data_IF_110594943990
#
_entry.id   IF_110594943990
#
_cell.length_a   1.000
_cell.length_b   1.000
_cell.length_c   1.000
_cell.angle_alpha   90.00
_cell.angle_beta   90.00
_cell.angle_gamma   90.00
#
_symmetry.space_group_name_H-M   'P 1'
#
loop_
_entity.id
_entity.type
_entity.pdbx_description
1 polymer ?
#
# COMPACT_ATOMS: atom_id res chain seq x y z
N UNK A 1 -73.45 -11.08 -5.19
CA UNK A 1 -72.26 -11.37 -4.96
C UNK A 1 -70.98 -10.89 -5.02
N UNK A 2 -70.78 -9.56 -5.29
CA UNK A 2 -69.23 -9.49 -5.66
C UNK A 2 -68.20 -8.75 -5.05
N UNK A 3 -67.16 -9.73 -4.95
CA UNK A 3 -66.44 -9.45 -3.71
C UNK A 3 -65.15 -8.06 -4.37
N UNK A 4 -65.28 -7.03 -3.96
CA UNK A 4 -63.95 -6.24 -4.61
C UNK A 4 -62.53 -6.58 -4.06
N UNK A 5 -61.64 -6.87 -4.59
CA UNK A 5 -60.14 -7.25 -3.90
C UNK A 5 -59.61 -6.30 -3.81
N UNK A 6 -58.52 -5.63 -2.96
CA UNK A 6 -58.03 -4.40 -2.66
C UNK A 6 -57.23 -4.03 -3.30
N UNK A 7 -56.83 -2.76 -3.86
CA UNK A 7 -55.97 -1.93 -4.94
C UNK A 7 -54.84 -2.71 -3.98
N UNK A 8 -53.78 -3.07 -5.12
CA UNK A 8 -52.13 -3.55 -5.34
C UNK A 8 -50.99 -1.93 -5.06
N UNK A 9 -51.46 -1.64 -3.91
CA UNK A 9 -50.43 -0.47 -3.73
C UNK A 9 -49.11 -0.69 -4.44
N UNK A 10 -49.03 0.52 -5.36
CA UNK A 10 -47.74 0.97 -6.00
C UNK A 10 -46.55 0.52 -5.61
N UNK A 11 -45.67 -0.27 -5.94
CA UNK A 11 -43.90 -0.55 -5.67
C UNK A 11 -43.19 1.16 -5.37
N UNK A 12 -43.03 1.26 -4.06
CA UNK A 12 -41.93 2.75 -3.49
C UNK A 12 -41.15 2.44 -4.08
N UNK A 13 -40.87 3.78 -4.49
CA UNK A 13 -39.66 4.40 -5.61
C UNK A 13 -38.43 3.78 -4.21
N UNK A 14 -37.50 2.77 -5.20
CA UNK A 14 -36.34 2.42 -4.27
C UNK A 14 -35.55 3.91 -4.33
N UNK A 15 -35.13 4.44 -2.99
CA UNK A 15 -34.15 5.03 -3.37
C UNK A 15 -32.51 4.78 -3.39
N UNK A 16 -32.12 5.23 -4.53
CA UNK A 16 -30.73 4.84 -5.09
C UNK A 16 -29.85 5.02 -3.46
N UNK A 17 -29.30 3.70 -3.48
CA UNK A 17 -28.12 3.07 -2.48
C UNK A 17 -27.18 4.52 -2.44
N UNK A 18 -27.17 4.81 -1.78
CA UNK A 18 -25.61 5.62 -1.44
C UNK A 18 -24.55 5.40 -2.16
N UNK A 19 -24.34 5.72 -3.13
CA UNK A 19 -23.12 5.86 -3.65
C UNK A 19 -21.70 5.51 -2.77
N UNK A 20 -20.78 4.41 -2.70
CA UNK A 20 -20.15 4.18 -1.90
C UNK A 20 -18.80 5.29 -1.63
N UNK A 21 -18.38 6.09 -0.26
CA UNK A 21 -17.24 6.53 -0.38
C UNK A 21 -16.19 6.51 -1.55
N UNK A 22 -15.20 6.76 -2.16
CA UNK A 22 -14.28 6.63 -3.22
C UNK A 22 -13.28 6.17 -2.20
N UNK A 23 -12.97 6.10 -1.18
CA UNK A 23 -11.96 5.45 -0.31
C UNK A 23 -12.28 4.08 -0.24
N UNK A 24 -13.25 3.34 0.63
CA UNK A 24 -14.55 2.55 0.39
C UNK A 24 -13.98 1.35 -0.56
N UNK A 25 -14.24 2.33 -2.05
CA UNK A 25 -14.30 1.57 -3.09
C UNK A 25 -12.90 1.28 -3.67
N UNK A 26 -11.95 1.95 -3.22
CA UNK A 26 -10.48 1.65 -3.46
C UNK A 26 -10.01 0.72 -2.22
N UNK A 27 -10.50 0.63 -1.77
CA UNK A 27 -9.99 -0.49 -0.32
C UNK A 27 -10.51 -1.65 -1.03
N UNK A 28 -12.14 -1.78 -1.29
CA UNK A 28 -12.08 -3.25 -1.76
C UNK A 28 -11.79 -3.69 -3.46
N UNK A 29 -11.13 -2.84 -3.81
CA UNK A 29 -10.21 -3.08 -5.17
C UNK A 29 -8.69 -3.31 -5.11
N UNK A 30 -8.43 -3.19 -3.55
CA UNK A 30 -6.80 -3.61 -3.47
C UNK A 30 -6.94 -4.33 -2.32
N UNK A 31 -8.49 -5.04 -1.63
CA UNK A 31 -8.55 -6.30 -1.17
C UNK A 31 -8.67 -7.02 -2.03
N UNK A 32 -9.37 -7.14 -3.28
CA UNK A 32 -9.64 -8.19 -4.51
C UNK A 32 -8.55 -8.70 -4.75
N UNK A 33 -7.05 -8.17 -4.90
CA UNK A 33 -6.10 -8.46 -5.40
C UNK A 33 -5.34 -9.52 -4.19
N UNK A 34 -6.09 -9.46 -3.55
CA UNK A 34 -5.40 -11.04 -2.64
C UNK A 34 -4.13 -11.31 -2.10
N UNK A 35 -3.14 -9.89 -2.39
CA UNK A 35 -1.78 -9.94 -2.87
C UNK A 35 -1.08 -10.59 -1.19
N UNK A 36 -1.27 -10.57 -0.69
CA UNK A 36 -0.52 -10.73 1.07
C UNK A 36 -0.80 -12.37 1.27
N UNK A 37 -1.33 -13.36 -0.19
CA UNK A 37 -1.74 -15.06 0.40
C UNK A 37 -0.51 -15.76 0.24
N UNK A 38 0.71 -15.01 -0.16
CA UNK A 38 1.95 -15.71 -0.27
C UNK A 38 2.76 -15.67 1.39
N UNK A 39 2.21 -14.66 1.70
CA UNK A 39 2.64 -14.84 3.31
C UNK A 39 1.89 -15.42 4.33
N UNK A 40 0.66 -15.81 3.92
CA UNK A 40 -0.03 -16.50 4.72
C UNK A 40 -0.11 -17.55 5.35
N UNK A 41 1.07 -18.12 4.22
CA UNK A 41 1.59 -19.49 4.51
C UNK A 41 3.10 -20.07 4.51
N UNK A 42 3.57 -19.02 5.58
CA UNK A 42 5.06 -18.85 6.01
C UNK A 42 4.63 -20.32 7.01
N UNK A 43 5.03 -21.29 6.61
CA UNK A 43 5.25 -22.31 7.63
C UNK A 43 6.66 -22.03 8.37
N UNK A 44 6.65 -23.91 9.56
CA UNK A 44 7.31 -23.13 10.37
C UNK A 44 8.77 -23.29 10.59
N UNK A 45 9.78 -22.72 9.18
CA UNK A 45 11.03 -23.05 8.89
C UNK A 45 11.17 -21.83 8.47
N UNK A 46 10.95 -20.90 8.84
CA UNK A 46 11.42 -19.36 8.18
C UNK A 46 12.38 -19.02 9.62
N UNK A 47 13.87 -18.16 9.03
CA UNK A 47 14.70 -17.45 9.97
C UNK A 47 15.32 -16.41 9.53
N UNK A 48 16.34 -16.18 10.44
CA UNK A 48 16.93 -14.43 10.23
C UNK A 48 17.26 -14.53 8.39
N UNK A 49 17.70 -15.32 7.67
CA UNK A 49 17.81 -15.14 6.35
C UNK A 49 16.41 -14.37 5.63
N UNK A 50 15.54 -15.47 6.26
CA UNK A 50 13.86 -14.97 5.28
C UNK A 50 13.63 -13.22 5.67
N UNK A 51 13.90 -12.99 6.89
CA UNK A 51 13.30 -11.79 7.49
C UNK A 51 13.99 -10.79 7.00
N UNK A 52 15.74 -10.92 6.58
CA UNK A 52 16.41 -10.21 5.92
C UNK A 52 15.68 -9.86 4.46
N UNK A 53 15.47 -11.07 3.50
CA UNK A 53 14.63 -10.33 2.52
C UNK A 53 13.82 -9.84 2.44
N UNK A 54 12.71 -10.18 3.17
CA UNK A 54 11.50 -9.71 3.38
C UNK A 54 11.58 -7.77 4.09
N UNK A 55 12.72 -7.73 4.82
CA UNK A 55 13.07 -6.46 4.84
C UNK A 55 13.45 -5.41 4.07
N UNK A 56 14.20 -6.82 2.84
CA UNK A 56 14.96 -5.81 1.39
C UNK A 56 13.86 -5.63 0.83
N UNK A 57 13.09 -6.25 1.01
CA UNK A 57 11.82 -6.45 -0.10
C UNK A 57 11.35 -4.81 0.59
N UNK A 58 10.90 -4.71 1.53
CA UNK A 58 10.34 -3.65 2.10
C UNK A 58 11.14 -2.23 2.23
N UNK A 59 12.19 -2.24 2.17
CA UNK A 59 13.58 -1.34 2.10
C UNK A 59 13.07 -0.35 0.95
N UNK A 60 13.19 -1.52 -0.05
CA UNK A 60 12.95 -1.28 -1.72
C UNK A 60 11.83 -0.45 -2.09
N UNK A 61 10.82 -1.18 -1.56
CA UNK A 61 9.31 -0.42 -1.57
C UNK A 61 9.66 1.02 -0.89
N UNK A 62 9.93 1.33 0.91
CA UNK A 62 9.57 1.97 0.80
C UNK A 62 10.80 3.40 0.70
N UNK A 63 11.91 3.23 -0.23
CA UNK A 63 12.74 3.94 -0.36
C UNK A 63 12.38 4.81 -1.40
N UNK A 64 11.52 4.18 -2.10
CA UNK A 64 10.94 4.49 -3.56
C UNK A 64 9.74 5.55 -3.36
N UNK A 65 8.74 5.58 -2.55
CA UNK A 65 7.95 6.74 -1.61
C UNK A 65 7.96 8.15 -2.05
N UNK A 66 9.39 8.53 -0.95
CA UNK A 66 9.53 9.50 -1.40
C UNK A 66 10.04 10.41 -2.83
N UNK A 67 11.14 9.51 -3.60
CA UNK A 67 11.62 10.04 -5.03
C UNK A 67 9.79 10.07 -5.85
N UNK A 68 9.34 9.30 -4.96
CA UNK A 68 7.57 9.13 -6.52
C UNK A 68 6.48 10.25 -5.78
N UNK A 69 6.69 10.77 -4.62
CA UNK A 69 5.61 11.95 -3.93
C UNK A 69 6.46 12.99 -4.34
N UNK A 70 7.89 13.43 -4.60
CA UNK A 70 8.82 14.60 -5.07
C UNK A 70 8.07 14.96 -6.27
N UNK A 71 8.50 13.98 -6.96
CA UNK A 71 7.78 13.82 -8.48
C UNK A 71 6.40 14.10 -8.49
N UNK A 72 5.18 13.38 -7.75
CA UNK A 72 3.82 13.79 -8.33
C UNK A 72 3.73 15.37 -7.86
N UNK A 73 4.44 15.79 -6.95
CA UNK A 73 4.20 16.96 -6.45
C UNK A 73 4.68 18.17 -7.37
N UNK A 74 6.01 17.78 -8.11
CA UNK A 74 6.72 18.58 -8.81
C UNK A 74 5.56 18.76 -10.02
N UNK A 75 4.42 17.75 -10.32
CA UNK A 75 3.71 17.48 -11.60
C UNK A 75 2.62 18.27 -11.79
N UNK A 76 2.19 18.87 -10.25
CA UNK A 76 1.09 19.59 -9.99
C UNK A 76 1.17 20.58 -10.61
N UNK A 77 -0.38 21.47 -11.00
CA UNK A 77 -0.53 22.40 -11.75
C UNK A 77 -1.20 23.44 -10.16
N UNK A 78 -0.17 24.30 -9.37
CA UNK A 78 -0.71 24.72 -8.82
C UNK A 78 -2.08 25.92 -8.58
N UNK A 79 -2.44 26.20 -9.75
CA UNK A 79 -3.21 27.02 -10.20
C UNK A 79 -4.62 26.20 -10.36
N UNK A 80 -4.46 24.43 -10.67
CA UNK A 80 -5.88 23.61 -10.45
C UNK A 80 -6.63 23.32 -8.67
N UNK A 81 -7.56 23.87 -8.10
CA UNK A 81 -7.42 23.70 -6.72
C UNK A 81 -7.17 22.08 -5.98
N UNK A 82 -7.88 21.57 -6.96
CA UNK A 82 -7.56 19.95 -6.51
C UNK A 82 -6.09 19.72 -6.57
N UNK A 83 -5.06 19.70 -7.68
CA UNK A 83 -4.02 19.54 -7.61
C UNK A 83 -3.06 20.45 -6.53
N UNK A 84 -3.58 21.45 -6.71
CA UNK A 84 -2.72 22.51 -4.96
C UNK A 84 -2.87 21.84 -3.66
N UNK A 85 -4.23 20.97 -3.31
CA UNK A 85 -4.19 20.30 -2.36
C UNK A 85 -3.89 19.02 -2.43
N UNK A 86 -3.16 18.34 -3.50
CA UNK A 86 -2.49 17.66 -3.91
C UNK A 86 -0.94 17.47 -3.68
N UNK A 87 -0.72 18.59 -4.36
CA UNK A 87 0.87 19.09 -3.50
C UNK A 87 0.81 19.31 -2.30
N UNK A 88 0.24 19.80 -1.41
CA UNK A 88 -0.03 20.23 -0.07
C UNK A 88 0.01 18.60 0.61
N UNK A 89 -0.73 17.99 -0.06
CA UNK A 89 -0.91 16.53 0.74
C UNK A 89 0.60 15.67 0.90
N UNK A 90 1.01 15.65 -0.33
CA UNK A 90 2.54 15.12 -0.56
C UNK A 90 3.52 15.87 0.20
N UNK A 91 3.60 17.07 0.23
CA UNK A 91 4.04 18.03 1.32
C UNK A 91 4.45 17.45 2.68
N UNK A 92 3.43 17.25 2.71
CA UNK A 92 3.11 16.95 4.60
C UNK A 92 3.45 15.41 4.87
N UNK A 93 3.43 14.09 3.64
CA UNK A 93 3.23 13.07 3.96
C UNK A 93 5.23 13.13 3.38
N UNK A 94 5.37 13.37 2.45
CA UNK A 94 7.23 13.00 2.40
C UNK A 94 8.29 13.75 3.85
N UNK A 95 7.23 14.53 4.40
CA UNK A 95 8.15 14.84 5.90
C UNK A 95 7.94 13.70 6.76
N UNK A 96 6.59 13.29 6.96
CA UNK A 96 6.15 12.08 7.49
C UNK A 96 6.85 10.77 7.34
N UNK A 97 7.26 10.55 5.90
CA UNK A 97 7.67 9.17 5.86
C UNK A 97 9.37 9.62 5.70
N UNK A 98 9.86 11.22 5.87
CA UNK A 98 11.16 11.56 5.90
C UNK A 98 12.36 10.00 6.95
N UNK A 99 13.04 8.93 6.67
CA UNK A 99 13.67 8.96 7.28
C UNK A 99 13.64 7.04 7.56
N UNK A 100 12.53 6.64 7.09
CA UNK A 100 11.76 5.35 7.05
C UNK A 100 12.51 4.73 6.56
N UNK A 101 13.18 4.36 5.30
CA UNK A 101 13.88 4.01 4.63
C UNK A 101 15.54 3.64 5.41
N UNK A 102 15.91 4.43 6.27
CA UNK A 102 16.88 4.38 7.48
C UNK A 102 16.38 3.65 8.63
N UNK A 103 15.50 3.86 8.88
CA UNK A 103 15.04 2.66 9.97
C UNK A 103 15.35 1.19 9.41
N UNK A 104 14.78 1.18 8.44
CA UNK A 104 14.47 0.16 7.85
C UNK A 104 16.10 -0.98 7.75
N UNK A 105 17.35 0.02 7.09
CA UNK A 105 18.41 -0.44 7.38
C UNK A 105 18.74 -0.39 8.31
N UNK A 106 18.60 0.14 9.63
CA UNK A 106 18.93 -0.16 11.14
C UNK A 106 18.68 -1.26 11.37
N UNK A 107 17.22 -1.86 11.21
CA UNK A 107 16.36 -3.36 11.59
C UNK A 107 17.23 -4.12 10.78
N UNK A 108 17.49 -4.01 9.50
CA UNK A 108 18.64 -5.26 8.81
C UNK A 108 19.94 -4.93 9.05
N UNK A 109 20.72 -4.39 9.65
CA UNK A 109 21.96 -4.30 10.30
C UNK A 109 21.74 -5.14 11.71
N UNK A 110 20.97 -4.82 12.54
CA UNK A 110 20.59 -5.98 13.69
C UNK A 110 20.22 -7.33 13.36
N UNK A 111 19.77 -7.29 11.94
CA UNK A 111 19.36 -8.46 11.72
C UNK A 111 20.54 -9.11 10.79
N UNK A 112 22.21 -8.51 10.74
CA UNK A 112 22.89 -8.89 10.17
C UNK A 112 23.43 -9.01 9.02
N UNK A 113 22.87 -7.98 7.98
CA UNK A 113 22.86 -7.26 7.37
C UNK A 113 23.56 -6.17 6.70
N UNK A 114 24.55 -5.24 6.24
CA UNK A 114 24.67 -4.14 6.44
C UNK A 114 24.11 -3.20 5.27
N UNK A 115 24.02 -2.02 5.29
CA UNK A 115 23.43 -1.13 3.89
C UNK A 115 24.20 -1.60 2.72
N UNK A 116 25.28 -1.62 2.80
CA UNK A 116 25.63 -1.78 1.09
C UNK A 116 25.52 -3.08 0.51
N UNK A 117 25.23 -4.30 1.39
CA UNK A 117 24.56 -5.49 1.06
C UNK A 117 23.13 -5.09 0.37
N UNK A 118 22.21 -4.48 1.45
CA UNK A 118 20.73 -4.37 1.12
C UNK A 118 21.18 -3.36 -0.20
N UNK A 119 21.70 -2.37 -0.46
CA UNK A 119 21.70 -1.37 -1.66
C UNK A 119 22.32 -2.40 -2.85
N UNK A 120 22.79 -3.50 -2.41
CA UNK A 120 23.49 -3.91 -3.93
C UNK A 120 22.48 -5.20 -4.35
N UNK A 121 21.78 -5.25 -3.66
CA UNK A 121 20.18 -6.64 -3.67
C UNK A 121 19.48 -6.02 -4.95
N UNK A 122 19.55 -6.47 -6.29
CA UNK A 122 18.86 -6.41 -7.49
C UNK A 122 17.10 -6.25 -7.09
N UNK A 123 16.19 -5.77 -7.26
CA UNK A 123 14.73 -5.81 -6.60
C UNK A 123 14.59 -6.94 -7.62
N UNK A 124 13.22 -7.61 -7.45
CA UNK A 124 12.70 -8.40 -8.49
C UNK A 124 12.11 -7.54 -9.51
N UNK A 125 12.05 -8.50 -10.90
CA UNK A 125 11.02 -8.21 -11.58
C UNK A 125 10.23 -6.83 -11.29
N UNK A 126 8.92 -7.55 -10.81
CA UNK A 126 7.69 -7.01 -10.08
C UNK A 126 7.81 -6.02 -9.73
N UNK A 127 8.59 -5.90 -8.80
CA UNK A 127 9.24 -4.76 -7.81
C UNK A 127 9.42 -3.48 -8.77
N UNK A 128 10.46 -3.66 -9.66
CA UNK A 128 10.78 -2.85 -10.56
C UNK A 128 9.48 -2.11 -11.47
N UNK A 129 8.82 -2.92 -11.85
CA UNK A 129 7.37 -2.96 -12.48
C UNK A 129 6.69 -2.16 -11.54
N UNK A 130 6.07 -2.46 -10.58
CA UNK A 130 5.19 -1.67 -9.79
C UNK A 130 5.84 0.02 -9.35
N UNK A 131 7.35 -0.03 -9.08
CA UNK A 131 7.77 1.40 -8.78
C UNK A 131 7.29 1.81 -10.58
N UNK A 132 8.06 1.36 -11.26
CA UNK A 132 8.51 2.09 -12.67
C UNK A 132 6.80 2.57 -13.06
N UNK A 133 5.90 1.72 -13.17
CA UNK A 133 4.06 2.26 -12.86
C UNK A 133 3.72 3.50 -12.45
N UNK A 134 4.33 3.68 -11.19
CA UNK A 134 3.44 4.92 -10.74
C UNK A 134 4.50 6.10 -11.49
N UNK A 135 6.02 5.72 -12.06
CA UNK A 135 6.42 6.67 -12.71
C UNK A 135 5.64 7.11 -13.78
N UNK A 136 5.60 6.08 -14.57
CA UNK A 136 4.89 6.20 -16.10
C UNK A 136 3.51 7.13 -15.60
N UNK A 137 2.66 6.78 -14.88
CA UNK A 137 1.33 7.22 -14.47
C UNK A 137 1.77 8.81 -13.85
N UNK A 138 2.27 9.15 -13.00
CA UNK A 138 2.72 10.65 -12.63
C UNK A 138 3.19 11.32 -13.98
N UNK A 139 3.96 10.64 -14.93
CA UNK A 139 4.54 11.57 -15.88
C UNK A 139 3.73 11.61 -17.22
N UNK A 140 2.93 11.17 -17.28
CA UNK A 140 2.08 10.91 -18.47
C UNK A 140 0.90 11.00 -18.72
N UNK A 141 0.01 10.81 -17.01
CA UNK A 141 -1.92 11.13 -17.06
C UNK A 141 -1.83 12.09 -15.82
N UNK A 142 -1.36 11.98 -14.83
CA UNK A 142 -1.72 12.95 -13.79
C UNK A 142 -0.86 12.10 -12.09
N UNK A 143 -0.65 13.06 -11.40
CA UNK A 143 -0.19 13.40 -10.11
C UNK A 143 -0.98 12.62 -9.42
N UNK A 144 -2.80 12.71 -9.62
CA UNK A 144 -3.58 11.96 -8.66
C UNK A 144 -3.18 10.20 -8.55
N UNK A 145 -2.72 9.75 -9.69
CA UNK A 145 -2.69 8.59 -9.97
C UNK A 145 -1.83 7.89 -8.63
N UNK A 146 -0.91 8.88 -8.22
CA UNK A 146 0.11 8.22 -6.67
C UNK A 146 -0.74 7.67 -5.49
N UNK A 147 -1.90 8.65 -5.46
CA UNK A 147 -2.72 8.22 -4.16
C UNK A 147 -3.32 6.33 -4.21
N UNK A 148 -3.34 5.90 -5.25
CA UNK A 148 -3.82 4.23 -4.97
C UNK A 148 -2.44 3.85 -4.86
N UNK A 149 -1.11 4.19 -5.28
CA UNK A 149 -0.01 3.34 -4.83
C UNK A 149 0.33 3.50 -3.34
N UNK A 150 -0.11 4.90 -2.39
CA UNK A 150 0.22 4.99 -1.22
C UNK A 150 -1.12 4.37 -0.17
N UNK A 151 -2.29 4.51 -0.84
CA UNK A 151 -3.58 3.43 -0.09
C UNK A 151 -3.12 2.44 -0.10
N UNK A 152 -2.38 1.69 -1.43
CA UNK A 152 -1.75 0.27 -0.69
C UNK A 152 -1.18 -0.24 0.08
N UNK A 153 -0.24 1.23 0.29
CA UNK A 153 0.95 0.61 1.28
C UNK A 153 0.49 1.25 2.65
N UNK A 154 -0.26 2.54 3.10
CA UNK A 154 -1.15 2.36 3.85
C UNK A 154 -2.51 1.25 4.47
N UNK A 155 -2.51 0.21 3.38
CA UNK A 155 -3.88 -0.62 3.16
C UNK A 155 -3.50 -1.33 4.67
N UNK A 156 -2.59 -2.06 4.71
CA UNK A 156 -2.65 -3.48 5.70
C UNK A 156 -1.09 -3.29 6.27
N UNK A 157 -0.64 -2.58 7.51
CA UNK A 157 0.00 -2.71 8.07
C UNK A 157 0.51 -4.00 8.65
N UNK A 158 2.42 -4.60 8.98
CA UNK A 158 2.34 -5.89 9.93
C UNK A 158 1.83 -5.87 10.97
N UNK A 159 0.65 -6.45 11.27
CA UNK A 159 -0.01 -6.80 12.43
C UNK A 159 0.90 -7.26 13.56
N UNK A 160 0.48 -7.02 14.47
CA UNK A 160 1.27 -7.49 15.88
C UNK A 160 1.52 -8.73 16.27
N UNK A 161 0.63 -9.98 15.55
CA UNK A 161 0.88 -11.52 15.52
C UNK A 161 2.07 -11.19 14.64
N UNK A 162 2.01 -10.88 13.25
CA UNK A 162 3.20 -11.21 12.19
C UNK A 162 4.56 -10.58 13.11
N UNK A 163 4.87 -9.63 13.82
CA UNK A 163 5.94 -9.03 14.59
C UNK A 163 6.42 -9.88 15.88
N UNK A 164 5.56 -10.56 16.29
CA UNK A 164 5.65 -11.66 17.07
C UNK A 164 6.14 -12.74 16.23
N UNK A 165 5.24 -13.76 15.74
CA UNK A 165 5.67 -14.44 14.61
C UNK A 165 7.19 -14.66 14.16
N UNK A 166 8.21 -12.93 13.47
CA UNK A 166 9.40 -13.23 13.26
C UNK A 166 10.11 -12.96 14.53
N UNK A 167 9.72 -12.12 15.41
CA UNK A 167 11.05 -12.39 16.44
C UNK A 167 10.83 -13.24 17.38
N UNK A 168 9.79 -14.49 16.95
CA UNK A 168 9.74 -15.97 17.54
C UNK A 168 10.76 -17.15 16.95
N UNK A 169 11.21 -16.94 15.38
CA UNK A 169 11.52 -17.56 14.25
C UNK A 169 12.86 -17.31 14.19
N UNK A 170 12.76 -16.12 14.60
CA UNK A 170 14.27 -15.43 14.08
C UNK A 170 15.31 -15.20 15.66
N UNK A 171 15.07 -15.24 16.31
CA UNK A 171 15.61 -14.96 18.23
C UNK A 171 16.46 -13.57 18.04
N UNK A 172 15.88 -12.62 16.72
CA UNK A 172 16.83 -11.37 16.96
C UNK A 172 15.98 -10.80 18.18
N UNK A 173 16.76 -9.69 18.61
CA UNK A 173 16.61 -8.38 19.24
C UNK A 173 15.34 -7.73 19.06
N UNK A 174 14.29 -7.11 19.97
CA UNK A 174 13.32 -6.47 19.71
C UNK A 174 13.73 -4.87 19.12
N UNK A 175 15.03 -4.62 19.42
CA UNK A 175 15.52 -3.39 18.46
C UNK A 175 15.11 -3.70 16.53
N UNK A 176 15.48 -4.82 16.64
CA UNK A 176 15.54 -5.51 14.49
C UNK A 176 14.17 -4.91 14.28
N UNK A 177 13.16 -4.66 14.97
CA UNK A 177 11.55 -4.64 14.05
C UNK A 177 10.91 -3.39 14.75
N UNK A 178 12.13 -2.38 14.54
CA UNK A 178 11.36 -1.14 15.03
C UNK A 178 10.68 -0.79 14.00
N UNK A 179 10.95 -0.51 12.60
CA UNK A 179 9.99 -0.44 11.60
C UNK A 179 8.83 -0.97 11.35
N UNK A 180 8.61 -1.92 11.88
CA UNK A 180 7.55 -3.09 11.52
C UNK A 180 6.87 -2.18 13.05
N UNK A 181 7.01 -2.35 13.94
CA UNK A 181 5.92 -1.64 14.82
C UNK A 181 5.99 0.23 14.35
N UNK A 182 6.58 0.85 13.67
CA UNK A 182 6.62 2.27 14.04
C UNK A 182 5.26 1.78 12.80
N UNK A 183 5.04 0.81 11.64
CA UNK A 183 4.00 1.22 10.52
C UNK A 183 2.74 0.40 11.29
N UNK A 184 2.99 -0.66 12.25
CA UNK A 184 2.34 -1.57 12.92
C UNK A 184 0.99 -0.68 14.03
N UNK A 185 1.78 0.36 14.90
CA UNK A 185 1.28 1.35 15.32
C UNK A 185 0.49 2.34 15.19
N UNK A 186 1.13 3.04 13.88
CA UNK A 186 0.51 4.30 13.43
C UNK A 186 -0.20 4.21 12.30
N UNK A 187 -0.41 3.03 11.48
CA UNK A 187 -1.23 2.98 10.32
C UNK A 187 -2.84 3.06 10.42
N UNK A 188 -3.30 2.55 11.45
CA UNK A 188 -4.76 3.20 11.30
C UNK A 188 -5.36 4.84 11.11
N UNK A 189 -4.42 5.63 11.61
CA UNK A 189 -4.70 6.89 11.53
C UNK A 189 -3.78 7.29 10.11
N UNK A 190 -2.92 6.85 9.36
CA UNK A 190 -2.79 7.76 8.35
C UNK A 190 -3.43 6.61 7.73
N UNK A 191 -3.76 5.72 7.25
CA UNK A 191 -5.50 4.70 6.66
C UNK A 191 -6.10 5.91 6.66
N UNK A 192 -6.33 6.04 7.81
CA UNK A 192 -7.53 7.35 7.80
C UNK A 192 -7.93 8.67 7.31
N UNK A 193 -6.46 9.42 7.81
CA UNK A 193 -6.33 10.25 6.98
C UNK A 193 -6.28 10.64 5.87
N UNK A 194 -5.85 9.29 4.87
CA UNK A 194 -5.60 9.18 3.34
C UNK A 194 -7.29 8.97 3.11
N UNK A 195 -7.99 7.83 3.39
CA UNK A 195 -9.25 8.27 3.26
C UNK A 195 -10.05 8.93 3.36
N UNK A 196 -10.28 9.75 4.24
CA UNK A 196 -10.83 11.22 4.54
C UNK A 196 -10.57 12.50 3.01
N UNK A 197 -9.32 12.27 3.23
CA UNK A 197 -8.64 13.48 2.07
C UNK A 197 -9.02 12.81 0.55
N UNK A 198 -9.31 11.56 0.40
CA UNK A 198 -9.65 10.92 -1.27
C UNK A 198 -10.74 11.05 -1.08
N UNK A 199 -11.89 11.15 -0.21
CA UNK A 199 -13.28 11.33 -0.22
C UNK A 199 -13.42 12.81 -0.51
N UNK A 200 -12.75 13.87 0.18
CA UNK A 200 -12.76 14.94 0.23
C UNK A 200 -12.15 15.82 -0.97
N UNK A 201 -11.87 14.92 -1.84
CA UNK A 201 -11.57 15.32 -3.43
C UNK A 201 -12.51 15.77 -4.53
N UNK A 202 -13.71 14.92 -3.91
CA UNK A 202 -14.73 14.94 -4.89
C UNK A 202 -14.39 14.44 -6.43
N UNK A 203 -14.05 13.46 -6.64
CA UNK A 203 -12.86 13.05 -7.52
C UNK A 203 -14.32 12.13 -9.00
N UNK A 204 -14.01 12.83 -10.05
CA UNK A 204 -14.94 12.35 -10.80
C UNK A 204 -14.60 10.87 -11.15
N UNK A 205 -15.32 10.01 -12.23
CA UNK A 205 -15.19 8.94 -12.72
C UNK A 205 -13.84 8.36 -13.23
N UNK A 206 -13.27 9.33 -13.74
CA UNK A 206 -12.06 9.30 -14.99
C UNK A 206 -11.05 9.39 -13.34
N UNK A 207 -10.93 10.21 -12.57
CA UNK A 207 -9.76 10.16 -11.19
C UNK A 207 -9.99 9.10 -10.76
N UNK A 208 -11.53 8.70 -9.80
CA UNK A 208 -11.82 7.59 -9.39
C UNK A 208 -11.13 6.03 -10.18
N UNK A 209 -11.46 5.80 -11.42
CA UNK A 209 -10.80 5.07 -12.27
C UNK A 209 -9.11 4.80 -11.89
N UNK A 210 -8.73 6.18 -12.07
CA UNK A 210 -7.17 6.19 -12.18
C UNK A 210 -5.96 5.70 -10.86
N UNK A 211 -7.04 6.18 -9.88
CA UNK A 211 -6.47 5.97 -8.39
C UNK A 211 -6.76 4.03 -7.94
N UNK A 212 -7.91 4.11 -8.86
CA UNK A 212 -8.13 2.36 -8.37
C UNK A 212 -6.95 1.42 -9.68
N UNK A 213 -6.53 2.09 -10.74
CA UNK A 213 -5.52 1.19 -10.94
C UNK A 213 -4.98 0.69 -10.93
N UNK A 214 -4.07 1.81 -10.14
CA UNK A 214 -3.08 2.26 -9.63
C UNK A 214 -2.73 1.54 -8.52
N UNK A 215 -3.54 1.47 -7.80
CA UNK A 215 -3.43 0.85 -5.93
C UNK A 215 -3.69 -0.81 -6.65
N UNK A 216 -4.33 -1.20 -7.84
CA UNK A 216 -4.87 -2.35 -8.05
C UNK A 216 -3.09 -3.50 -8.45
N UNK A 217 -3.07 -1.92 -9.70
CA UNK A 217 -1.09 -2.70 -10.31
C UNK A 217 -0.31 -2.82 -9.07
N UNK A 218 -0.61 -1.72 -7.99
CA UNK A 218 0.61 -1.83 -6.31
C UNK A 218 0.54 -3.49 -6.54
N UNK A 219 -0.95 -3.35 -5.66
CA UNK A 219 -1.17 -4.63 -4.97
C UNK A 219 -0.62 -5.56 -5.91
N UNK A 220 -1.35 -6.08 -6.93
CA UNK A 220 -0.54 -7.18 -7.61
C UNK A 220 0.72 -7.55 -7.75
N UNK A 221 1.43 -6.29 -8.08
CA UNK A 221 3.04 -6.73 -8.27
C UNK A 221 3.74 -6.91 -7.08
N UNK A 222 3.01 -6.16 -5.85
CA UNK A 222 3.55 -6.38 -4.71
C UNK A 222 3.45 -7.71 -4.76
N UNK A 223 2.12 -8.43 -4.21
CA UNK A 223 1.91 -9.85 -4.41
C UNK A 223 2.84 -10.56 -5.49
N UNK A 224 3.18 -10.53 -6.31
CA UNK A 224 4.03 -11.08 -7.40
C UNK A 224 5.78 -11.04 -6.72
N UNK A 225 5.29 -10.08 -6.33
CA UNK A 225 7.40 -9.92 -6.01
C UNK A 225 7.24 -10.89 -4.64
N UNK A 226 6.39 -10.48 -4.03
CA UNK A 226 6.42 -11.42 -2.77
C UNK A 226 6.32 -12.96 -3.06
N UNK A 227 5.87 -13.51 -3.59
CA UNK A 227 5.33 -15.04 -4.34
C UNK A 227 6.58 -15.30 -4.62
N UNK A 228 7.37 -14.43 -5.90
CA UNK A 228 8.95 -14.52 -6.39
C UNK A 228 9.75 -14.74 -5.12
N UNK A 229 9.52 -14.10 -4.12
CA UNK A 229 10.48 -14.24 -2.84
C UNK A 229 10.36 -15.78 -2.02
N UNK A 230 8.98 -15.70 -1.63
CA UNK A 230 8.76 -17.09 -1.02
C UNK A 230 8.88 -18.59 -1.75
N UNK A 231 8.92 -18.59 -3.38
CA UNK A 231 9.38 -19.66 -3.97
C UNK A 231 11.07 -19.41 -3.76
N UNK A 232 11.50 -19.09 -3.78
CA UNK A 232 13.01 -18.73 -3.45
C UNK A 232 13.55 -19.62 -2.39
N UNK A 233 12.63 -19.30 -1.29
CA UNK A 233 12.76 -19.77 -0.02
C UNK A 233 12.39 -21.12 0.10
N UNK A 234 12.00 -21.87 -0.60
CA UNK A 234 11.53 -23.20 -0.88
C UNK A 234 12.25 -24.13 -2.00
N UNK A 235 12.91 -23.39 -2.75
CA UNK A 235 13.88 -23.83 -3.46
C UNK A 235 15.59 -24.34 -3.11
N UNK A 236 15.51 -23.39 -1.70
CA UNK A 236 16.57 -23.45 -0.94
C UNK A 236 16.76 -24.42 -0.04
N UNK A 237 15.77 -25.28 0.05
CA UNK A 237 15.34 -26.48 1.04
C UNK A 237 15.72 -28.00 0.06
#
# INVERSE_FOLDING_TARGET
METTLPDRAAPRPSLPAAALPASAALRAKIGACAYNTSLRHLGTAVGTPHYQDYLCLLHQIVRASIPLMELARSRCDLADPLEARLAQYFTGHIREEGGHADILLADLELAGLDAAQVLARTPAPALAEMVGAQYYWILHHSPLALLGYIAFLEGTPPSPGAIAYWATATGLPPAAFHSLRLHGDADPLHRRELDDFIDSLALDAAGTALVGLSAMQAARLAGDAWLAMTRQWRRAR
#
